data_IF_246075722146
#
_entry.id   IF_246075722146
#
_cell.length_a   1.000
_cell.length_b   1.000
_cell.length_c   1.000
_cell.angle_alpha   90.00
_cell.angle_beta   90.00
_cell.angle_gamma   90.00
#
_symmetry.space_group_name_H-M   'P 1'
#
loop_
_entity.id
_entity.type
_entity.pdbx_description
1 polymer ?
#
# COMPACT_ATOMS: atom_id res chain seq x y z
N UNK A 1 9.70 -1.56 7.93
CA UNK A 1 10.18 -1.21 8.91
C UNK A 1 11.32 -0.12 8.60
N UNK A 2 10.64 1.41 8.57
CA UNK A 2 11.71 2.57 8.11
C UNK A 2 11.60 3.40 9.44
N UNK A 3 13.34 3.57 9.65
CA UNK A 3 13.46 4.70 10.93
C UNK A 3 14.80 5.77 10.14
N UNK A 4 13.55 7.06 10.30
CA UNK A 4 15.24 8.22 10.33
C UNK A 4 15.12 9.05 11.02
N UNK A 5 16.44 9.69 11.12
CA UNK A 5 17.16 10.43 12.51
C UNK A 5 18.28 11.34 11.59
N UNK A 6 17.69 12.62 12.03
CA UNK A 6 18.86 13.43 11.99
C UNK A 6 19.36 13.77 13.04
N UNK A 7 21.44 14.14 12.78
CA UNK A 7 22.41 14.50 13.67
C UNK A 7 22.95 15.53 13.70
N UNK A 8 22.00 16.33 12.44
CA UNK A 8 22.94 17.75 12.51
C UNK A 8 21.70 18.22 13.18
N UNK A 9 22.36 19.24 14.04
CA UNK A 9 21.57 20.43 15.12
C UNK A 9 22.39 21.55 14.44
N UNK A 10 21.42 22.46 13.02
CA UNK A 10 21.33 23.69 13.29
C UNK A 10 20.70 24.75 13.99
N UNK A 11 21.03 25.77 14.77
CA UNK A 11 20.06 26.50 15.62
C UNK A 11 18.79 26.57 15.28
N UNK A 12 18.43 26.55 14.07
CA UNK A 12 17.11 26.42 13.17
C UNK A 12 16.43 25.64 12.76
N UNK A 13 16.82 24.38 12.88
CA UNK A 13 15.86 23.10 12.67
C UNK A 13 15.74 21.99 13.92
N UNK A 14 14.24 21.99 14.15
CA UNK A 14 14.02 20.55 14.72
C UNK A 14 14.33 19.58 14.57
N UNK A 15 14.56 19.24 15.53
CA UNK A 15 15.25 17.58 15.83
C UNK A 15 14.29 16.63 14.90
N UNK A 16 14.58 15.79 14.10
CA UNK A 16 13.38 14.57 13.25
C UNK A 16 13.92 13.28 13.79
N UNK A 17 13.02 12.44 14.51
CA UNK A 17 12.85 11.31 14.71
C UNK A 17 11.77 11.27 14.64
N UNK A 18 11.41 10.29 13.39
CA UNK A 18 9.92 9.08 12.83
C UNK A 18 10.26 8.07 12.96
N UNK A 19 9.47 7.28 13.05
CA UNK A 19 9.15 5.89 12.99
C UNK A 19 8.63 5.49 11.87
N UNK A 20 8.78 4.51 11.04
CA UNK A 20 7.40 4.50 10.23
C UNK A 20 7.64 2.54 10.35
N UNK A 21 5.97 2.05 10.36
CA UNK A 21 5.92 0.61 10.33
C UNK A 21 4.47 0.48 9.90
N UNK A 22 5.03 -0.48 8.71
CA UNK A 22 3.89 -1.00 7.62
C UNK A 22 3.45 -2.31 8.18
N UNK A 23 3.06 -2.90 8.98
CA UNK A 23 2.27 -4.39 8.73
C UNK A 23 1.27 -4.33 8.10
N UNK A 24 1.37 -5.52 7.62
CA UNK A 24 0.15 -5.71 6.55
C UNK A 24 -0.30 -7.52 6.67
N UNK A 25 -1.17 -8.01 6.66
CA UNK A 25 -1.73 -9.66 6.91
C UNK A 25 -2.90 -9.44 4.94
N UNK A 26 -2.68 -10.27 4.49
CA UNK A 26 -3.13 -10.44 3.01
C UNK A 26 -4.14 -12.13 3.52
N UNK A 27 -4.89 -12.40 2.99
CA UNK A 27 -5.95 -13.80 2.69
C UNK A 27 -6.47 -14.00 1.42
N UNK A 28 -6.38 -14.78 0.89
CA UNK A 28 -6.73 -15.13 -0.48
C UNK A 28 -7.62 -16.31 -0.38
N UNK A 29 -8.92 -16.24 -0.64
CA UNK A 29 -9.45 -17.53 -0.90
C UNK A 29 -9.52 -17.98 -1.94
N UNK A 30 -10.36 -19.52 -2.66
CA UNK A 30 -10.22 -20.38 -3.34
C UNK A 30 -11.19 -19.17 -4.69
N UNK A 31 -11.52 -18.58 -4.21
CA UNK A 31 -12.72 -17.41 -5.20
C UNK A 31 -12.11 -16.44 -5.62
N UNK A 32 -10.82 -16.36 -5.57
CA UNK A 32 -10.21 -15.15 -5.77
C UNK A 32 -10.21 -13.75 -5.32
N UNK A 33 -11.15 -13.97 -3.82
CA UNK A 33 -11.43 -12.78 -2.96
C UNK A 33 -10.29 -12.89 -2.01
N UNK A 34 -9.37 -11.67 -1.86
CA UNK A 34 -8.90 -11.69 -0.88
C UNK A 34 -8.85 -10.03 0.06
N UNK A 35 -8.85 -10.46 1.10
CA UNK A 35 -8.91 -9.77 2.17
C UNK A 35 -7.53 -9.89 2.65
N UNK A 36 -7.36 -8.00 3.05
CA UNK A 36 -6.45 -7.10 3.08
C UNK A 36 -6.17 -6.30 4.80
N UNK A 37 -5.61 -6.36 5.76
CA UNK A 37 -5.66 -5.48 6.78
C UNK A 37 -4.28 -5.06 6.31
N UNK A 38 -3.92 -4.02 6.50
CA UNK A 38 -2.88 -2.88 6.97
C UNK A 38 -2.60 -1.82 8.09
N UNK A 39 -1.39 -1.43 8.21
CA UNK A 39 -1.43 -0.40 9.21
C UNK A 39 -0.27 0.77 8.69
N UNK A 40 -0.51 1.66 8.42
CA UNK A 40 0.98 2.45 7.81
C UNK A 40 1.10 3.86 9.35
N UNK A 41 1.76 3.26 10.37
CA UNK A 41 1.78 4.06 11.30
C UNK A 41 3.20 4.62 11.54
N UNK A 42 3.12 5.74 11.54
CA UNK A 42 3.78 7.20 11.94
C UNK A 42 3.90 7.13 13.19
N UNK A 43 5.26 7.43 13.63
CA UNK A 43 5.33 7.86 15.29
C UNK A 43 6.54 9.16 15.46
N UNK A 44 6.19 10.83 15.19
CA UNK A 44 6.53 11.43 15.35
C UNK A 44 7.11 11.74 16.94
N UNK A 45 8.34 12.12 17.08
CA UNK A 45 8.39 12.05 19.00
C UNK A 45 8.67 13.34 19.20
N UNK A 46 8.87 14.61 18.20
CA UNK A 46 8.92 15.95 18.49
C UNK A 46 8.21 16.83 18.13
N UNK A 47 6.67 16.08 17.85
CA UNK A 47 5.83 16.51 18.03
C UNK A 47 5.17 17.25 19.51
N UNK A 48 4.78 18.30 19.65
CA UNK A 48 4.21 18.73 20.85
C UNK A 48 3.13 17.86 21.14
N UNK A 49 2.67 17.84 22.69
CA UNK A 49 1.52 16.80 23.19
C UNK A 49 -0.14 17.68 22.86
N UNK A 50 0.53 18.54 22.04
CA UNK A 50 -1.16 19.24 21.85
C UNK A 50 -1.48 18.97 20.12
N UNK A 51 -0.54 18.35 19.32
CA UNK A 51 -0.72 17.63 18.29
C UNK A 51 -0.77 16.89 17.90
N UNK A 52 -0.53 15.95 18.44
CA UNK A 52 -0.77 14.27 18.10
C UNK A 52 0.56 13.76 17.70
N UNK A 53 1.55 12.63 18.75
CA UNK A 53 2.28 12.01 18.52
C UNK A 53 2.52 11.36 17.67
N UNK A 54 1.75 10.78 17.18
CA UNK A 54 1.14 9.33 16.04
C UNK A 54 0.31 9.64 15.77
N UNK A 55 0.49 8.51 14.28
CA UNK A 55 -0.88 8.89 12.86
C UNK A 55 -0.99 7.31 13.09
N UNK A 56 -1.81 6.62 12.94
CA UNK A 56 -2.20 5.07 13.34
C UNK A 56 -3.53 5.08 12.18
N UNK A 57 -3.22 5.13 11.27
CA UNK A 57 -4.34 4.26 9.91
C UNK A 57 -4.27 3.18 9.88
N UNK A 58 -5.24 2.69 10.33
CA UNK A 58 -5.98 1.31 9.98
C UNK A 58 -6.68 1.06 8.47
N UNK A 59 -6.14 0.16 7.66
CA UNK A 59 -6.59 0.19 6.64
C UNK A 59 -7.32 -1.58 6.07
N UNK A 60 -8.57 -1.23 5.97
CA UNK A 60 -9.22 -2.72 5.40
C UNK A 60 -9.70 -2.75 3.97
N UNK A 61 -9.26 -3.69 3.49
CA UNK A 61 -9.74 -3.58 2.04
C UNK A 61 -9.77 -5.36 1.16
N UNK A 62 -10.81 -4.92 1.11
CA UNK A 62 -11.42 -6.15 -0.56
C UNK A 62 -11.06 -6.01 -1.41
N UNK A 63 -10.57 -7.21 -2.37
CA UNK A 63 -10.30 -7.08 -3.66
C UNK A 63 -10.91 -8.17 -3.61
N UNK A 64 -11.79 -8.33 -5.51
CA UNK A 64 -11.79 -9.64 -6.22
C UNK A 64 -11.57 -9.66 -7.37
N UNK A 65 -11.11 -10.62 -8.11
CA UNK A 65 -10.60 -10.76 -9.10
C UNK A 65 -11.28 -11.58 -10.09
N UNK A 66 -12.42 -11.48 -11.05
CA UNK A 66 -13.26 -11.69 -11.64
C UNK A 66 -13.07 -11.85 -13.07
N UNK A 67 -13.55 -12.49 -13.95
CA UNK A 67 -13.30 -12.72 -15.46
C UNK A 67 -14.65 -12.29 -16.53
N UNK A 68 -15.00 -11.24 -16.92
CA UNK A 68 -16.15 -11.14 -17.63
C UNK A 68 -16.03 -11.07 -19.07
N UNK A 69 -16.36 -12.67 -19.80
CA UNK A 69 -16.15 -12.99 -20.58
C UNK A 69 -14.61 -13.26 -20.98
N UNK A 70 -14.17 -13.05 -21.79
CA UNK A 70 -12.24 -13.05 -22.03
C UNK A 70 -11.72 -12.13 -21.40
N UNK A 71 -12.64 -10.92 -20.75
CA UNK A 71 -11.39 -9.80 -20.19
C UNK A 71 -11.58 -9.76 -18.25
N UNK A 72 -10.25 -10.00 -17.92
CA UNK A 72 -10.28 -10.29 -16.30
C UNK A 72 -10.01 -9.14 -15.57
N UNK A 73 -10.94 -8.62 -14.43
CA UNK A 73 -10.73 -7.46 -14.08
C UNK A 73 -10.65 -7.87 -12.69
N UNK A 74 -9.94 -6.90 -12.11
CA UNK A 74 -10.01 -6.32 -10.56
C UNK A 74 -10.90 -5.57 -9.87
N UNK A 75 -11.72 -5.64 -8.61
CA UNK A 75 -12.33 -4.74 -8.32
C UNK A 75 -12.04 -4.38 -7.09
N UNK A 76 -12.16 -3.71 -6.18
CA UNK A 76 -11.65 -3.53 -5.02
C UNK A 76 -12.38 -2.06 -3.91
N UNK A 77 -12.76 -2.71 -3.25
CA UNK A 77 -13.17 -1.69 -1.73
C UNK A 77 -12.39 -1.73 -0.70
N UNK A 78 -12.29 -0.63 -0.11
CA UNK A 78 -11.40 0.00 1.32
C UNK A 78 -11.90 0.70 2.21
N UNK A 79 -11.74 0.71 3.11
CA UNK A 79 -12.09 1.83 4.14
C UNK A 79 -11.01 2.24 5.35
N UNK A 80 -9.91 3.33 5.62
CA UNK A 80 -9.51 3.10 6.43
C UNK A 80 -9.87 4.07 7.21
N UNK A 81 -9.62 3.92 8.84
CA UNK A 81 -9.59 4.35 9.89
C UNK A 81 -8.74 4.78 10.86
N UNK A 82 -8.51 6.54 11.42
CA UNK A 82 -7.63 6.69 12.08
C UNK A 82 -7.69 6.32 13.65
N UNK A 83 -6.83 5.66 13.76
CA UNK A 83 -6.69 4.76 15.68
C UNK A 83 -6.53 6.17 16.51
N UNK A 84 -5.39 6.97 15.62
CA UNK A 84 -5.14 8.19 16.16
C UNK A 84 -5.05 8.93 15.05
N UNK A 85 -5.05 10.82 14.85
CA UNK A 85 -4.54 11.04 14.06
C UNK A 85 -4.55 12.94 15.14
N UNK A 86 -3.83 13.92 14.05
CA UNK A 86 -3.87 15.42 14.45
C UNK A 86 -4.96 15.92 14.72
N UNK A 87 -5.32 16.93 15.31
CA UNK A 87 -6.21 17.55 15.95
C UNK A 87 -7.21 18.12 14.99
N UNK A 88 -6.96 18.35 13.46
CA UNK A 88 -7.87 18.26 11.87
C UNK A 88 -7.15 17.35 10.93
N UNK A 89 -7.21 16.06 11.04
CA UNK A 89 -7.24 15.37 10.66
C UNK A 89 -8.07 14.61 10.08
N UNK A 90 -8.43 14.24 8.98
CA UNK A 90 -9.66 12.98 8.86
C UNK A 90 -9.74 11.88 9.66
N UNK A 91 -10.74 11.64 10.11
CA UNK A 91 -11.25 10.24 10.92
C UNK A 91 -11.00 9.14 10.17
N UNK A 92 -11.56 8.67 9.20
CA UNK A 92 -11.92 7.91 8.04
C UNK A 92 -11.67 7.99 6.43
N UNK A 93 -11.43 7.55 5.72
CA UNK A 93 -12.07 7.38 4.39
C UNK A 93 -12.31 6.04 3.87
N UNK A 94 -12.96 6.16 2.42
CA UNK A 94 -13.23 5.07 1.86
C UNK A 94 -12.12 5.34 0.37
N UNK A 95 -12.07 3.91 -0.10
CA UNK A 95 -11.85 3.85 -1.46
C UNK A 95 -12.32 2.55 -2.42
N UNK A 96 -12.54 2.84 -3.79
CA UNK A 96 -13.04 2.13 -4.79
C UNK A 96 -11.88 1.89 -6.21
N UNK A 97 -12.16 0.99 -6.23
CA UNK A 97 -10.54 0.53 -7.26
C UNK A 97 -11.14 -0.35 -7.99
N UNK A 98 -11.08 0.06 -9.78
CA UNK A 98 -11.35 -0.86 -10.64
C UNK A 98 -10.26 -0.81 -11.91
N UNK A 99 -9.54 -2.03 -11.90
CA UNK A 99 -8.35 -2.20 -12.33
C UNK A 99 -8.99 -3.32 -13.59
N UNK A 100 -8.23 -2.79 -14.91
CA UNK A 100 -8.67 -3.77 -16.40
C UNK A 100 -7.44 -4.47 -16.45
N UNK A 101 -7.18 -5.80 -16.61
CA UNK A 101 -6.51 -6.51 -16.60
C UNK A 101 -5.59 -7.18 -18.44
N UNK A 102 -5.29 -6.35 -19.15
CA UNK A 102 -4.69 -6.47 -20.31
C UNK A 102 -3.95 -7.56 -20.47
N UNK A 103 -3.69 -8.66 -21.57
CA UNK A 103 -2.40 -9.34 -21.81
C UNK A 103 -1.68 -8.49 -22.54
N UNK A 104 0.01 -9.20 -22.22
CA UNK A 104 0.68 -8.99 -22.43
C UNK A 104 1.00 -9.18 -24.39
N UNK A 105 0.43 -8.78 -25.31
CA UNK A 105 0.42 -9.04 -26.31
C UNK A 105 1.56 -10.12 -27.02
N UNK A 106 1.91 -11.39 -26.80
CA UNK A 106 2.50 -12.47 -27.41
C UNK A 106 3.57 -12.53 -27.16
N UNK A 107 4.52 -13.14 -26.60
CA UNK A 107 6.03 -13.63 -26.54
C UNK A 107 5.99 -13.69 -28.13
N UNK A 108 7.44 -13.00 -28.47
CA UNK A 108 8.28 -13.32 -29.68
C UNK A 108 8.16 -14.67 -30.16
N UNK A 109 7.61 -15.36 -31.02
CA UNK A 109 8.22 -16.68 -31.72
C UNK A 109 8.89 -16.96 -31.42
N UNK A 110 9.82 -18.35 -30.43
CA UNK A 110 11.08 -18.43 -30.46
C UNK A 110 11.74 -18.67 -31.97
N UNK A 111 12.66 -17.94 -32.18
CA UNK A 111 13.85 -17.56 -33.18
C UNK A 111 14.12 -19.13 -33.00
N UNK A 112 13.57 -19.45 -33.97
CA UNK A 112 13.94 -21.15 -34.70
C UNK A 112 15.26 -21.12 -34.88
N UNK A 113 16.38 -21.46 -33.72
CA UNK A 113 17.38 -21.96 -34.07
C UNK A 113 17.83 -22.53 -35.62
N UNK A 114 17.24 -22.48 -37.08
CA UNK A 114 18.35 -22.90 -38.30
C UNK A 114 19.37 -23.72 -37.55
N UNK A 115 19.32 -24.80 -38.06
CA UNK A 115 20.65 -25.92 -37.32
C UNK A 115 21.40 -25.32 -37.88
N UNK A 116 22.89 -25.39 -37.39
CA UNK A 116 23.96 -25.26 -37.72
C UNK A 116 23.48 -27.44 -38.20
N UNK A 117 24.15 -27.41 -39.63
CA UNK A 117 23.58 -28.68 -39.99
C UNK A 117 25.65 -28.70 -40.28
N UNK A 118 26.47 -29.66 -39.92
CA UNK A 118 27.60 -29.87 -40.07
C UNK A 118 28.76 -29.21 -39.29
#
# INVERSE_FOLDING_TARGET
>A
MNQLWSVVIEEHRSSLSQMFVQPFIAYTTKTHTTFTLSSESTANWNATSADGKWTVPLIFQISQILKIGRQPISIQIGGKYYADSPRYGPDWGVRLNLTLLYPTGGRPAPVEKTGLVK
#
